data_IF_582541650074
#
_entry.id   IF_582541650074
#
_cell.length_a   1.000
_cell.length_b   1.000
_cell.length_c   1.000
_cell.angle_alpha   90.00
_cell.angle_beta   90.00
_cell.angle_gamma   90.00
#
_symmetry.space_group_name_H-M   'P 1'
#
loop_
_entity.id
_entity.type
_entity.pdbx_description
1 polymer ?
#
# COMPACT_ATOMS: atom_id res chain seq x y z
N UNK A 1 15.24 16.08 -5.61
CA UNK A 1 13.91 17.07 -5.66
C UNK A 1 12.82 16.79 -6.98
N UNK A 2 12.15 15.31 -6.39
CA UNK A 2 11.57 14.98 -7.84
C UNK A 2 10.47 16.13 -8.23
N UNK A 3 10.65 16.47 -9.73
CA UNK A 3 9.72 17.30 -10.40
C UNK A 3 8.23 16.99 -10.82
N UNK A 4 7.73 17.30 -9.83
CA UNK A 4 6.09 16.52 -10.32
C UNK A 4 5.51 17.62 -11.56
N UNK A 5 4.93 16.55 -12.58
CA UNK A 5 4.46 17.26 -13.61
C UNK A 5 3.37 18.15 -13.51
N UNK A 6 3.15 19.78 -14.07
CA UNK A 6 2.52 20.74 -13.95
C UNK A 6 0.97 20.11 -13.97
N UNK A 7 0.65 19.14 -14.87
CA UNK A 7 -0.79 18.66 -15.43
C UNK A 7 -1.22 18.00 -14.54
N UNK A 8 -0.92 17.43 -13.53
CA UNK A 8 -1.83 16.55 -11.96
C UNK A 8 -2.52 17.57 -11.05
N UNK A 9 -2.17 18.84 -11.45
CA UNK A 9 -2.60 19.82 -10.52
C UNK A 9 -3.74 20.56 -10.08
N UNK A 10 -4.99 20.42 -11.41
CA UNK A 10 -5.41 21.27 -11.38
C UNK A 10 -7.17 20.71 -11.95
N UNK A 11 -8.00 20.14 -11.07
CA UNK A 11 -9.46 20.69 -11.20
C UNK A 11 -10.03 19.84 -10.04
N UNK A 12 -11.49 21.27 -9.75
CA UNK A 12 -11.63 21.01 -7.78
C UNK A 12 -12.72 19.95 -7.72
N UNK A 13 -12.46 19.76 -6.54
CA UNK A 13 -13.44 19.45 -5.51
C UNK A 13 -14.74 18.35 -5.72
N UNK A 14 -14.78 17.22 -6.56
CA UNK A 14 -15.73 16.23 -6.61
C UNK A 14 -15.73 15.36 -5.51
N UNK A 15 -15.50 15.52 -4.37
CA UNK A 15 -15.66 14.64 -2.92
C UNK A 15 -16.41 16.40 -2.25
N UNK A 16 -15.81 17.38 -2.25
CA UNK A 16 -16.45 18.16 -1.38
C UNK A 16 -18.17 18.19 -2.46
N UNK A 17 -18.39 18.43 -3.54
CA UNK A 17 -19.38 18.73 -4.10
C UNK A 17 -20.34 17.46 -4.84
N UNK A 18 -20.07 16.32 -4.23
CA UNK A 18 -21.05 15.31 -4.40
C UNK A 18 -21.27 15.26 -3.18
N UNK A 19 -20.23 15.26 -1.79
CA UNK A 19 -20.82 15.40 -0.33
C UNK A 19 -22.16 16.08 0.12
N UNK A 20 -21.96 17.64 -0.33
CA UNK A 20 -22.64 18.50 -0.47
C UNK A 20 -24.00 18.63 -1.31
N UNK A 21 -23.91 17.56 -2.40
CA UNK A 21 -24.91 17.39 -3.59
C UNK A 21 -25.41 16.10 -2.97
N UNK A 22 -24.95 14.94 -2.19
CA UNK A 22 -25.66 14.22 -1.45
C UNK A 22 -26.55 14.40 -0.11
N UNK A 23 -26.24 15.56 0.52
CA UNK A 23 -26.99 16.25 1.60
C UNK A 23 -28.34 16.72 0.44
N UNK A 24 -28.14 17.31 -0.75
CA UNK A 24 -29.39 17.96 -1.09
C UNK A 24 -30.70 17.10 -1.56
N UNK A 25 -30.08 16.06 -1.90
CA UNK A 25 -31.12 14.67 -2.85
C UNK A 25 -31.54 13.67 -1.54
N UNK A 26 -30.91 14.21 -0.51
CA UNK A 26 -31.64 13.52 0.83
C UNK A 26 -32.58 14.18 1.56
N UNK A 27 -32.55 16.05 1.63
CA UNK A 27 -33.12 16.42 2.10
C UNK A 27 -34.77 16.67 1.24
N UNK A 28 -34.84 16.60 0.13
CA UNK A 28 -35.88 16.75 -0.47
C UNK A 28 -36.96 15.78 -0.85
N UNK A 29 -37.12 14.66 0.16
CA UNK A 29 -37.84 13.23 0.15
C UNK A 29 -38.46 13.08 1.82
N UNK A 30 -39.35 14.46 2.36
CA UNK A 30 -40.33 13.90 3.34
C UNK A 30 -40.78 15.21 3.69
N UNK A 31 -42.10 15.23 2.76
CA UNK A 31 -43.38 15.51 3.15
C UNK A 31 -44.54 15.43 2.45
N UNK A 32 -44.81 13.88 2.46
CA UNK A 32 -45.66 13.71 1.92
C UNK A 32 -46.40 11.69 2.23
N UNK A 33 -47.01 11.78 3.47
CA UNK A 33 -48.01 10.62 3.41
C UNK A 33 -48.51 10.35 2.30
N UNK A 34 -48.76 9.05 2.36
CA UNK A 34 -50.41 8.37 1.40
C UNK A 34 -49.61 7.12 1.73
N UNK A 35 -50.62 6.28 1.92
CA UNK A 35 -50.87 4.65 2.20
C UNK A 35 -50.48 3.88 0.87
N UNK A 36 -50.09 2.82 0.74
CA UNK A 36 -50.41 1.67 -0.40
C UNK A 36 -49.46 0.56 0.05
N UNK A 37 -50.57 -0.60 0.49
CA UNK A 37 -50.36 -1.30 0.12
C UNK A 37 -50.57 -2.41 -1.13
N UNK A 38 -49.47 -3.04 -1.47
CA UNK A 38 -49.29 -4.22 -1.73
C UNK A 38 -48.20 -5.26 -1.26
N UNK A 39 -49.05 -6.10 -0.67
CA UNK A 39 -48.48 -7.83 -0.45
C UNK A 39 -47.89 -8.60 -1.82
N UNK A 40 -46.41 -8.92 -2.21
CA UNK A 40 -46.14 -10.52 -2.51
C UNK A 40 -45.96 -11.18 -1.18
N UNK A 41 -46.75 -12.12 -1.23
CA UNK A 41 -46.91 -13.50 -0.37
C UNK A 41 -46.42 -14.39 -1.75
N UNK A 42 -44.74 -14.70 -1.12
CA UNK A 42 -43.56 -16.09 -1.20
C UNK A 42 -42.53 -15.68 -0.72
N UNK A 43 -42.60 -16.13 0.28
CA UNK A 43 -40.63 -15.90 0.64
C UNK A 43 -40.77 -16.68 2.50
N UNK A 44 -41.74 -15.68 3.14
CA UNK A 44 -42.09 -16.39 4.92
C UNK A 44 -42.76 -17.32 5.01
N UNK A 45 -42.04 -18.73 4.59
CA UNK A 45 -42.12 -20.48 4.69
C UNK A 45 -41.26 -21.05 4.96
N UNK A 46 -40.19 -20.86 5.39
CA UNK A 46 -39.14 -21.53 5.48
C UNK A 46 -38.21 -21.12 6.35
N UNK A 47 -38.78 -20.48 7.62
CA UNK A 47 -37.43 -19.66 8.68
C UNK A 47 -38.02 -19.92 9.90
N UNK A 48 -39.05 -21.17 10.01
CA UNK A 48 -40.00 -21.12 11.36
C UNK A 48 -39.33 -22.47 11.76
N UNK A 49 -39.27 -23.63 11.34
CA UNK A 49 -39.09 -24.85 11.44
C UNK A 49 -37.72 -25.51 11.89
N UNK A 50 -36.96 -24.99 12.15
CA UNK A 50 -35.69 -24.95 13.03
C UNK A 50 -35.49 -24.61 14.70
N UNK A 51 -36.23 -24.54 15.30
CA UNK A 51 -36.81 -24.22 16.88
C UNK A 51 -36.90 -25.16 17.58
N UNK A 52 -37.22 -26.29 17.40
CA UNK A 52 -38.11 -27.14 18.06
C UNK A 52 -37.30 -28.85 18.69
N UNK A 53 -36.48 -29.25 18.95
CA UNK A 53 -35.50 -29.97 19.68
C UNK A 53 -34.64 -29.88 19.98
N UNK A 54 -35.11 -29.66 21.76
CA UNK A 54 -34.10 -29.70 22.91
C UNK A 54 -33.22 -31.18 23.53
N UNK A 55 -33.03 -31.49 24.59
CA UNK A 55 -32.53 -30.59 25.56
C UNK A 55 -31.20 -30.25 26.24
N UNK A 56 -30.91 -29.53 27.06
CA UNK A 56 -30.01 -28.89 28.62
C UNK A 56 -29.74 -29.89 29.14
N UNK A 57 -28.70 -30.08 29.85
CA UNK A 57 -28.28 -30.25 31.30
C UNK A 57 -26.88 -29.49 31.32
N UNK A 58 -26.50 -28.57 32.29
CA UNK A 58 -26.26 -28.27 33.30
C UNK A 58 -24.97 -28.40 34.42
N UNK A 59 -24.05 -28.13 34.62
CA UNK A 59 -23.29 -28.27 36.24
C UNK A 59 -21.74 -28.63 35.97
N UNK A 60 -20.94 -27.95 36.47
CA UNK A 60 -21.09 -26.78 37.50
C UNK A 60 -19.23 -26.94 38.19
N UNK A 61 -19.10 -25.19 38.43
CA UNK A 61 -17.68 -25.22 39.48
C UNK A 61 -16.36 -26.34 39.03
N UNK A 62 -15.35 -25.59 39.38
CA UNK A 62 -14.21 -24.30 39.63
C UNK A 62 -12.67 -24.34 40.34
N UNK A 63 -12.59 -23.36 39.98
CA UNK A 63 -11.59 -22.73 40.91
C UNK A 63 -9.93 -24.03 40.81
N UNK A 64 -8.88 -23.15 40.62
CA UNK A 64 -7.14 -22.80 40.89
C UNK A 64 -6.39 -23.93 41.66
N UNK A 65 -5.33 -24.39 41.36
CA UNK A 65 -4.48 -24.27 41.60
C UNK A 65 -3.02 -25.26 41.34
N UNK A 66 -1.95 -24.74 41.11
CA UNK A 66 -0.73 -25.52 41.82
C UNK A 66 -0.21 -26.90 40.73
N UNK A 67 0.97 -27.14 40.75
CA UNK A 67 2.50 -26.90 41.42
C UNK A 67 3.74 -27.09 40.08
N UNK A 68 4.98 -26.36 40.75
CA UNK A 68 6.13 -26.92 40.56
C UNK A 68 6.72 -27.59 41.76
N UNK A 69 7.36 -28.32 41.05
CA UNK A 69 8.69 -28.70 41.57
C UNK A 69 9.43 -30.27 41.55
N UNK A 70 10.59 -30.24 41.31
CA UNK A 70 12.25 -30.75 41.07
C UNK A 70 12.28 -32.55 40.57
N UNK A 71 13.47 -32.32 40.08
CA UNK A 71 14.62 -32.77 41.03
C UNK A 71 15.81 -32.50 39.50
N UNK A 72 17.40 -31.90 39.21
CA UNK A 72 18.38 -32.07 40.36
C UNK A 72 19.08 -33.41 40.83
N UNK A 73 19.75 -33.55 39.61
CA UNK A 73 21.58 -34.21 39.80
C UNK A 73 22.13 -35.37 40.09
N UNK A 74 23.29 -35.58 40.44
CA UNK A 74 24.34 -35.25 39.21
C UNK A 74 25.20 -36.71 39.15
N UNK A 75 25.87 -36.73 38.33
CA UNK A 75 27.65 -37.40 38.60
C UNK A 75 28.84 -37.07 37.42
N UNK A 76 29.57 -37.04 38.16
CA UNK A 76 31.00 -36.76 37.40
C UNK A 76 31.77 -38.29 37.31
N UNK A 77 32.60 -38.67 36.00
CA UNK A 77 34.50 -38.70 36.73
C UNK A 77 35.30 -39.12 35.41
N UNK A 78 36.18 -38.42 34.55
CA UNK A 78 37.08 -38.14 34.72
C UNK A 78 37.83 -39.88 33.99
N UNK A 79 39.27 -39.12 33.16
CA UNK A 79 40.08 -40.27 32.78
C UNK A 79 40.71 -40.52 31.19
N UNK A 80 42.05 -39.74 31.29
CA UNK A 80 42.78 -39.68 30.30
C UNK A 80 43.68 -41.28 29.75
N UNK A 81 44.95 -40.88 29.09
CA UNK A 81 45.11 -40.41 27.88
C UNK A 81 45.81 -41.44 26.74
N UNK A 82 46.00 -40.77 25.22
CA UNK A 82 47.48 -41.44 24.71
C UNK A 82 46.62 -41.71 23.07
N UNK A 83 47.68 -41.65 22.00
CA UNK A 83 48.48 -41.44 21.76
C UNK A 83 48.39 -41.23 19.98
N UNK A 84 49.29 -40.50 19.22
CA UNK A 84 50.17 -40.75 18.26
C UNK A 84 49.03 -40.02 16.95
N UNK A 85 50.10 -38.79 16.09
CA UNK A 85 49.38 -38.58 14.55
C UNK A 85 50.32 -38.92 13.87
N UNK A 86 49.94 -38.85 12.64
CA UNK A 86 49.71 -38.12 11.79
C UNK A 86 48.77 -38.56 10.24
N UNK A 87 47.44 -38.25 9.81
CA UNK A 87 47.39 -38.21 8.57
C UNK A 87 46.96 -36.54 8.15
N UNK A 88 47.32 -36.36 6.76
CA UNK A 88 47.29 -35.03 6.01
C UNK A 88 46.35 -35.47 5.75
N UNK A 89 45.59 -34.09 5.31
CA UNK A 89 44.93 -33.31 4.44
C UNK A 89 43.14 -33.63 3.86
N UNK A 90 42.50 -33.02 3.69
CA UNK A 90 42.61 -31.20 3.02
C UNK A 90 41.37 -30.23 3.59
N UNK A 91 41.76 -28.79 3.93
CA UNK A 91 41.05 -27.89 4.02
C UNK A 91 39.25 -28.01 4.06
N UNK A 92 38.75 -27.69 5.08
CA UNK A 92 37.52 -27.45 5.21
C UNK A 92 37.09 -25.97 5.29
N UNK A 93 37.01 -25.49 4.07
CA UNK A 93 36.21 -24.11 4.19
C UNK A 93 35.47 -23.48 4.97
N UNK A 94 35.71 -22.85 6.91
CA UNK A 94 34.69 -22.61 7.48
C UNK A 94 34.12 -21.13 6.84
N UNK A 95 32.96 -21.26 6.39
CA UNK A 95 32.01 -20.09 5.85
C UNK A 95 32.15 -19.95 7.49
N UNK A 96 32.45 -17.86 7.49
CA UNK A 96 31.94 -17.16 8.58
C UNK A 96 30.46 -16.54 8.12
N UNK A 97 29.66 -17.70 8.97
CA UNK A 97 28.40 -17.17 9.15
C UNK A 97 28.23 -16.07 9.81
N UNK A 98 28.03 -14.73 9.68
CA UNK A 98 28.18 -13.48 10.29
C UNK A 98 26.71 -12.81 10.61
N UNK A 99 25.40 -13.30 10.72
CA UNK A 99 24.63 -12.55 10.88
C UNK A 99 25.19 -10.72 11.61
N UNK A 100 24.76 -9.86 11.15
CA UNK A 100 24.99 -8.33 11.42
C UNK A 100 23.83 -7.62 11.78
N UNK A 101 23.70 -7.80 13.09
CA UNK A 101 23.07 -7.21 14.28
C UNK A 101 22.97 -5.84 14.60
N UNK A 102 22.76 -4.95 13.72
CA UNK A 102 22.75 -3.27 14.26
C UNK A 102 21.79 -3.57 14.88
N UNK A 103 21.59 -2.67 16.42
CA UNK A 103 20.97 -2.15 16.68
C UNK A 103 20.67 -0.69 16.50
N UNK A 104 19.31 -0.15 16.26
CA UNK A 104 18.70 1.37 15.65
C UNK A 104 17.87 1.63 16.73
N UNK A 105 18.63 2.87 17.09
CA UNK A 105 17.43 3.90 18.05
C UNK A 105 15.87 3.46 17.89
N UNK A 106 15.59 2.87 19.26
CA UNK A 106 14.16 2.15 19.70
C UNK A 106 13.53 1.56 18.48
N UNK A 107 13.92 1.71 17.09
CA UNK A 107 13.37 1.00 16.23
C UNK A 107 13.04 -0.57 16.21
N UNK A 108 12.17 -1.60 15.71
CA UNK A 108 12.05 -2.91 15.96
C UNK A 108 13.37 -3.70 15.29
N UNK A 109 13.95 -5.08 15.86
CA UNK A 109 15.12 -5.27 15.38
C UNK A 109 14.87 -5.80 14.14
N UNK A 110 15.26 -5.41 13.03
CA UNK A 110 14.84 -6.13 11.81
C UNK A 110 16.39 -7.01 11.28
N UNK A 111 16.19 -8.28 10.85
CA UNK A 111 17.10 -9.24 10.38
C UNK A 111 17.23 -8.79 8.99
N UNK A 112 18.45 -8.88 8.31
CA UNK A 112 18.75 -9.00 6.60
C UNK A 112 19.25 -10.14 6.31
N UNK A 113 18.61 -11.17 6.16
CA UNK A 113 19.39 -12.79 5.97
C UNK A 113 19.85 -12.91 4.47
N UNK A 114 21.15 -13.47 4.31
CA UNK A 114 21.24 -13.60 2.87
C UNK A 114 20.83 -14.35 1.69
N UNK A 115 20.46 -13.82 0.93
CA UNK A 115 18.79 -14.16 0.29
C UNK A 115 19.14 -15.31 -0.75
N UNK A 116 18.13 -16.49 -0.47
CA UNK A 116 17.86 -17.31 -1.51
C UNK A 116 18.02 -16.91 -3.45
N UNK A 117 18.02 -17.46 -4.07
CA UNK A 117 18.35 -17.08 -5.49
C UNK A 117 17.52 -16.33 -5.78
N UNK A 118 17.72 -15.37 -6.85
CA UNK A 118 17.39 -14.19 -6.88
C UNK A 118 15.91 -14.52 -7.95
N UNK A 119 14.62 -14.25 -7.75
CA UNK A 119 13.60 -14.72 -8.01
C UNK A 119 13.06 -13.26 -8.52
N UNK A 120 12.03 -13.23 -9.23
CA UNK A 120 10.95 -12.22 -10.28
C UNK A 120 10.01 -12.24 -9.18
N UNK A 121 9.93 -10.96 -8.46
CA UNK A 121 8.88 -10.70 -7.39
C UNK A 121 7.94 -9.48 -7.94
N UNK A 122 6.46 -9.51 -7.68
CA UNK A 122 5.48 -8.42 -8.35
C UNK A 122 5.79 -7.43 -7.77
N UNK A 123 6.13 -5.83 -8.22
CA UNK A 123 5.91 -4.64 -8.06
C UNK A 123 4.53 -4.46 -7.41
N UNK A 124 3.55 -4.91 -8.08
CA UNK A 124 2.02 -4.90 -8.48
C UNK A 124 1.78 -6.41 -8.23
N UNK A 125 0.87 -6.29 -7.19
CA UNK A 125 0.62 -7.98 -6.82
C UNK A 125 0.20 -8.48 -8.16
N UNK A 126 0.35 -9.68 -8.96
CA UNK A 126 -0.68 -10.44 -9.54
C UNK A 126 -2.36 -10.61 -9.09
N UNK A 127 -2.35 -10.86 -7.69
CA UNK A 127 -4.06 -11.20 -6.71
C UNK A 127 -4.67 -9.56 -7.13
N UNK A 128 -3.74 -8.42 -6.89
CA UNK A 128 -4.61 -7.23 -7.13
C UNK A 128 -5.01 -6.93 -8.56
N UNK A 129 -4.16 -7.35 -9.37
CA UNK A 129 -4.39 -6.95 -11.04
C UNK A 129 -5.61 -7.98 -11.62
N UNK A 130 -6.13 -9.03 -11.07
CA UNK A 130 -6.98 -10.05 -11.22
C UNK A 130 -8.33 -9.13 -11.45
N UNK A 131 -8.94 -8.53 -11.02
CA UNK A 131 -9.94 -7.63 -11.14
C UNK A 131 -9.95 -7.02 -12.51
N UNK A 132 -8.89 -6.45 -12.93
CA UNK A 132 -8.67 -5.92 -13.95
C UNK A 132 -8.75 -6.99 -15.19
N UNK A 133 -8.59 -7.94 -15.45
CA UNK A 133 -8.68 -8.71 -16.78
C UNK A 133 -9.54 -8.82 -17.44
N UNK A 134 -9.20 -8.58 -18.91
CA UNK A 134 -10.47 -8.23 -19.96
C UNK A 134 -11.40 -9.54 -20.02
N UNK A 135 -12.86 -8.68 -19.31
CA UNK A 135 -13.79 -9.84 -19.03
C UNK A 135 -14.23 -10.69 -20.92
N UNK A 136 -13.43 -10.14 -21.77
CA UNK A 136 -13.92 -10.30 -23.11
C UNK A 136 -12.77 -11.16 -23.72
N UNK A 137 -11.54 -11.85 -22.53
CA UNK A 137 -10.58 -12.68 -23.03
C UNK A 137 -10.89 -14.11 -23.47
N UNK A 138 -10.98 -14.12 -24.60
CA UNK A 138 -11.57 -15.93 -25.16
C UNK A 138 -11.33 -17.00 -23.77
N UNK A 139 -12.38 -18.24 -23.76
CA UNK A 139 -12.19 -19.44 -23.36
C UNK A 139 -10.79 -20.00 -23.38
N UNK A 140 -10.32 -20.53 -22.62
CA UNK A 140 -8.67 -21.18 -22.81
C UNK A 140 -7.46 -20.43 -23.26
N UNK A 141 -7.60 -18.59 -23.36
CA UNK A 141 -6.34 -17.62 -23.19
C UNK A 141 -6.32 -17.14 -21.96
N UNK A 142 -5.17 -17.15 -21.65
CA UNK A 142 -4.11 -16.51 -20.61
C UNK A 142 -4.55 -15.19 -19.99
N UNK A 143 -6.06 -14.94 -19.07
CA UNK A 143 -6.12 -13.79 -18.60
C UNK A 143 -5.28 -12.42 -18.81
N UNK A 144 -5.53 -11.29 -19.02
CA UNK A 144 -4.68 -10.24 -19.83
C UNK A 144 -5.62 -8.95 -19.13
N UNK A 145 -4.44 -8.01 -19.00
CA UNK A 145 -4.83 -6.72 -18.59
C UNK A 145 -4.37 -5.96 -19.57
N UNK A 146 -5.37 -4.69 -19.63
CA UNK A 146 -4.47 -3.56 -20.43
C UNK A 146 -3.53 -2.42 -20.04
N UNK A 147 -2.54 -2.50 -20.63
CA UNK A 147 -1.64 -1.30 -19.90
C UNK A 147 -1.46 -0.38 -21.33
N UNK A 148 -1.55 0.06 -20.88
CA UNK A 148 -1.90 2.04 -21.80
C UNK A 148 -0.81 2.88 -21.04
N UNK A 149 0.48 3.79 -21.59
CA UNK A 149 0.81 4.56 -21.61
C UNK A 149 0.35 5.65 -20.98
N UNK A 150 1.50 6.08 -20.29
CA UNK A 150 1.02 7.58 -19.34
C UNK A 150 0.39 8.56 -20.26
N UNK A 151 1.00 8.33 -21.51
CA UNK A 151 0.39 9.47 -22.82
C UNK A 151 -0.90 8.98 -23.43
N UNK A 152 -0.67 7.85 -23.45
CA UNK A 152 -2.18 7.29 -24.08
C UNK A 152 -1.49 6.87 -25.77
N UNK A 153 -0.64 6.61 -25.61
CA UNK A 153 -0.57 6.46 -26.96
C UNK A 153 -0.06 4.90 -27.55
N UNK A 154 0.31 4.23 -26.65
CA UNK A 154 0.54 2.72 -26.52
C UNK A 154 -0.45 2.42 -25.40
N UNK A 155 -1.09 0.85 -26.55
CA UNK A 155 -1.99 0.09 -25.48
C UNK A 155 -1.28 -1.63 -26.15
N UNK A 156 -0.97 -2.02 -24.82
CA UNK A 156 -0.55 -3.59 -24.87
C UNK A 156 -1.27 -4.66 -24.17
N UNK A 157 -1.76 -5.89 -24.37
CA UNK A 157 -1.92 -6.83 -23.58
C UNK A 157 -0.62 -7.71 -22.62
N UNK A 158 -1.35 -7.92 -21.86
CA UNK A 158 -0.29 -8.60 -20.87
C UNK A 158 -0.54 -9.06 -19.77
N UNK A 159 -0.81 -10.30 -19.28
CA UNK A 159 -0.79 -11.28 -18.15
C UNK A 159 -0.45 -10.54 -16.94
N UNK A 160 -1.48 -10.91 -16.18
CA UNK A 160 -1.33 -10.05 -14.80
C UNK A 160 0.26 -10.87 -14.05
N UNK A 161 0.52 -12.25 -14.46
CA UNK A 161 1.81 -13.33 -13.45
C UNK A 161 2.92 -12.53 -14.55
N UNK A 162 3.31 -12.02 -16.17
CA UNK A 162 3.89 -11.59 -16.78
C UNK A 162 3.99 -10.34 -16.08
N UNK A 163 3.33 -9.33 -15.70
CA UNK A 163 3.42 -8.04 -15.35
C UNK A 163 3.94 -7.30 -14.39
N UNK A 164 4.86 -6.20 -14.20
CA UNK A 164 5.09 -5.47 -13.20
C UNK A 164 5.38 -6.17 -12.13
N UNK A 165 6.55 -6.98 -12.73
CA UNK A 165 7.67 -7.86 -12.24
C UNK A 165 9.40 -7.37 -12.11
N UNK A 166 10.06 -7.57 -11.21
CA UNK A 166 11.03 -6.77 -10.71
C UNK A 166 12.16 -8.02 -10.11
N UNK A 167 13.15 -8.34 -9.93
CA UNK A 167 14.05 -8.83 -9.44
C UNK A 167 14.36 -8.22 -8.23
N UNK A 168 14.49 -9.42 -6.86
CA UNK A 168 14.71 -8.38 -5.95
C UNK A 168 14.16 -7.55 -5.26
N UNK A 169 12.84 -7.33 -5.35
CA UNK A 169 12.56 -6.67 -4.66
C UNK A 169 12.35 -6.29 -2.95
N UNK A 170 12.01 -7.90 -2.28
CA UNK A 170 11.29 -7.91 -1.26
C UNK A 170 11.75 -9.37 -0.89
N UNK A 171 12.87 -8.66 0.55
CA UNK A 171 12.76 -9.57 1.50
C UNK A 171 12.51 -9.04 2.84
N UNK A 172 11.96 -8.51 3.78
CA UNK A 172 10.98 -8.00 4.68
C UNK A 172 10.51 -9.00 5.60
N UNK A 173 11.00 -9.48 6.70
CA UNK A 173 10.40 -9.75 7.79
C UNK A 173 10.04 -8.53 8.66
N UNK A 174 8.30 -8.35 8.99
CA UNK A 174 8.08 -7.59 10.14
C UNK A 174 8.20 -8.85 11.36
N UNK A 175 8.53 -7.75 12.48
CA UNK A 175 8.17 -8.33 13.68
C UNK A 175 7.00 -9.04 13.92
N UNK A 176 5.99 -8.66 13.71
CA UNK A 176 4.71 -8.96 13.83
C UNK A 176 3.88 -9.89 12.80
N UNK A 177 4.87 -9.95 11.94
CA UNK A 177 4.13 -11.19 10.72
C UNK A 177 2.87 -9.96 9.99
N UNK A 178 2.67 -8.81 10.35
CA UNK A 178 1.09 -8.06 9.53
C UNK A 178 1.88 -7.74 7.92
N UNK A 179 1.11 -7.83 7.34
CA UNK A 179 0.53 -7.38 5.88
C UNK A 179 -0.12 -6.09 6.20
N UNK A 180 0.47 -5.15 5.83
CA UNK A 180 -0.41 -4.18 5.60
C UNK A 180 -0.48 -3.78 4.24
N UNK A 181 -2.00 -3.50 3.26
CA UNK A 181 -1.87 -3.59 1.59
C UNK A 181 -1.80 -2.22 1.68
N UNK A 182 -2.44 -1.12 1.84
CA UNK A 182 -2.46 -0.02 1.37
C UNK A 182 -1.34 0.85 1.50
N UNK A 183 -0.17 0.86 3.35
CA UNK A 183 0.93 1.17 3.14
C UNK A 183 2.37 0.50 2.32
N UNK A 184 1.96 -0.61 2.43
CA UNK A 184 2.46 -1.90 0.99
C UNK A 184 2.66 -0.89 -0.40
N UNK A 185 1.56 -0.29 -0.79
CA UNK A 185 1.04 -0.60 -2.42
C UNK A 185 1.51 1.00 -2.59
N UNK A 186 1.94 2.36 -1.41
CA UNK A 186 2.29 3.26 -1.62
C UNK A 186 4.01 3.48 -1.92
N UNK A 187 4.60 2.40 -1.38
CA UNK A 187 6.32 2.47 -1.68
C UNK A 187 6.82 1.36 -2.47
N UNK A 188 6.16 0.21 -2.46
CA UNK A 188 6.08 -1.03 -3.58
C UNK A 188 6.38 -0.37 -4.88
N UNK A 189 6.73 1.01 -5.45
CA UNK A 189 6.83 1.20 -7.08
C UNK A 189 7.98 1.48 -7.22
N UNK A 190 8.82 0.82 -8.41
CA UNK A 190 9.91 1.06 -8.91
C UNK A 190 10.68 2.47 -8.57
N UNK A 191 9.76 3.54 -8.87
CA UNK A 191 9.54 4.98 -9.15
C UNK A 191 10.46 5.14 -7.30
N UNK A 192 9.49 4.12 -6.77
CA UNK A 192 9.86 4.97 -4.96
C UNK A 192 11.09 4.44 -4.57
N UNK A 193 11.71 2.64 -5.17
CA UNK A 193 12.72 2.29 -4.79
C UNK A 193 14.05 3.13 -5.20
N UNK A 194 13.51 3.94 -6.74
CA UNK A 194 14.53 4.82 -7.18
C UNK A 194 15.30 5.95 -6.18
N UNK A 195 13.63 6.75 -6.19
CA UNK A 195 13.89 7.60 -4.96
C UNK A 195 14.57 7.49 -3.73
N UNK A 196 14.52 6.33 -3.21
CA UNK A 196 14.82 6.35 -1.69
C UNK A 196 16.54 6.00 -1.55
N UNK A 197 16.66 5.47 -3.09
CA UNK A 197 18.25 4.87 -3.18
C UNK A 197 18.60 6.16 -3.14
N UNK A 198 18.12 7.04 -3.78
CA UNK A 198 19.31 8.42 -4.52
C UNK A 198 19.32 9.48 -2.88
N UNK A 199 18.04 8.97 -2.09
CA UNK A 199 17.36 9.89 -1.16
C UNK A 199 18.95 9.14 0.05
N UNK A 200 18.74 8.19 0.15
CA UNK A 200 19.70 7.57 1.64
C UNK A 200 21.44 7.57 0.68
N UNK A 201 21.70 7.40 -0.80
CA UNK A 201 22.55 7.52 -1.31
C UNK A 201 22.98 9.14 -0.98
N UNK A 202 22.44 10.18 -1.00
CA UNK A 202 22.62 11.55 -1.01
C UNK A 202 22.79 12.57 0.65
N UNK A 203 22.09 11.47 1.34
CA UNK A 203 22.36 11.27 2.60
C UNK A 203 23.83 10.86 3.23
N UNK A 204 24.19 9.78 2.85
CA UNK A 204 25.08 9.21 3.11
C UNK A 204 26.73 9.82 2.87
N UNK A 205 26.20 10.48 1.58
CA UNK A 205 27.52 10.90 0.78
C UNK A 205 27.33 12.54 1.75
N UNK A 206 26.70 13.41 1.96
CA UNK A 206 26.87 14.85 3.05
C UNK A 206 27.00 14.10 4.66
N UNK A 207 26.77 12.85 5.17
CA UNK A 207 27.29 12.65 6.51
C UNK A 207 28.93 12.06 6.31
N UNK A 208 29.30 11.28 5.62
CA UNK A 208 30.70 11.46 5.28
C UNK A 208 31.52 12.80 5.00
N UNK A 209 31.32 13.66 3.89
CA UNK A 209 31.62 14.84 4.35
C UNK A 209 31.89 15.95 5.46
N UNK A 210 30.48 15.78 6.29
CA UNK A 210 30.78 16.07 7.50
C UNK A 210 32.16 15.42 8.25
N UNK A 211 31.69 14.36 8.66
CA UNK A 211 33.09 13.11 8.98
C UNK A 211 34.33 13.67 8.99
N UNK A 212 34.61 13.71 7.78
CA UNK A 212 35.84 14.54 6.89
C UNK A 212 35.59 15.82 7.45
N UNK A 213 35.16 16.73 6.89
CA UNK A 213 35.46 18.16 7.31
C UNK A 213 35.75 18.09 8.82
N UNK A 214 34.98 18.07 10.19
CA UNK A 214 35.08 17.72 11.56
C UNK A 214 36.16 17.02 11.67
N UNK A 215 37.02 16.06 11.21
CA UNK A 215 38.02 15.13 11.44
C UNK A 215 37.21 13.99 12.31
N UNK A 216 35.96 13.60 12.45
CA UNK A 216 35.10 13.14 13.17
C UNK A 216 35.91 11.65 12.74
N UNK A 217 35.60 10.44 13.57
CA UNK A 217 35.55 8.97 13.67
C UNK A 217 34.77 8.77 12.48
N UNK A 218 34.25 7.61 11.86
CA UNK A 218 33.57 7.12 10.98
C UNK A 218 32.67 6.14 11.51
N UNK A 219 31.35 7.09 12.30
CA UNK A 219 30.53 6.26 13.05
C UNK A 219 29.07 6.33 12.36
N UNK A 220 28.40 7.67 11.82
CA UNK A 220 26.87 7.76 11.02
C UNK A 220 27.02 7.40 9.66
N UNK A 221 28.60 7.29 9.18
CA UNK A 221 29.04 7.29 7.51
C UNK A 221 28.61 5.67 7.38
N UNK A 222 28.93 4.96 8.21
CA UNK A 222 28.88 3.69 8.53
C UNK A 222 27.44 3.02 8.78
N UNK A 223 26.58 3.72 9.15
CA UNK A 223 25.33 3.62 9.37
C UNK A 223 24.42 3.89 8.52
N UNK A 224 24.32 4.89 7.86
CA UNK A 224 24.13 5.56 6.68
C UNK A 224 24.49 4.81 5.28
N UNK A 225 25.22 4.50 5.17
CA UNK A 225 26.16 3.45 4.29
C UNK A 225 25.49 2.25 4.49
N UNK A 226 25.00 1.28 5.50
CA UNK A 226 24.13 0.03 5.59
C UNK A 226 22.63 0.16 5.41
N UNK A 227 22.04 1.60 5.63
CA UNK A 227 20.74 1.93 4.98
C UNK A 227 21.06 2.19 3.68
N UNK A 228 21.86 2.67 2.97
CA UNK A 228 22.06 2.73 1.60
C UNK A 228 21.87 1.72 0.84
N UNK A 229 22.92 0.88 1.29
CA UNK A 229 22.85 -0.77 0.85
C UNK A 229 21.71 -1.53 0.58
N UNK A 230 20.54 -0.99 1.60
CA UNK A 230 19.46 -1.34 1.85
C UNK A 230 18.03 -0.60 1.22
N UNK A 231 18.39 0.53 0.58
CA UNK A 231 17.36 1.27 1.06
C UNK A 231 15.70 1.13 0.98
N UNK A 232 15.63 0.60 -0.05
CA UNK A 232 14.00 0.35 -0.72
C UNK A 232 13.51 -0.36 0.76
N UNK A 233 14.73 -1.30 0.96
CA UNK A 233 13.82 -2.34 2.36
C UNK A 233 13.96 -1.47 3.49
N UNK A 234 14.55 -0.82 3.95
CA UNK A 234 14.48 0.12 5.16
C UNK A 234 13.45 1.21 5.07
N UNK A 235 13.37 1.81 3.62
CA UNK A 235 11.95 2.41 3.31
C UNK A 235 10.57 1.49 3.37
N UNK A 236 10.32 0.70 2.74
CA UNK A 236 9.47 -0.11 3.10
C UNK A 236 8.84 0.04 4.59
N UNK A 237 10.04 -0.66 5.21
CA UNK A 237 9.99 -0.77 7.14
C UNK A 237 9.49 0.30 7.64
N UNK A 238 9.87 1.18 7.20
CA UNK A 238 9.38 2.54 8.12
C UNK A 238 8.32 2.81 7.59
N UNK A 239 7.30 2.98 6.31
CA UNK A 239 6.72 3.22 5.88
C UNK A 239 5.52 2.48 6.49
N UNK A 240 5.61 1.18 6.27
CA UNK A 240 4.56 0.44 7.44
C UNK A 240 4.63 0.96 8.90
N UNK A 241 5.66 1.03 9.49
CA UNK A 241 5.99 1.62 10.71
C UNK A 241 4.81 2.80 10.92
N UNK A 242 4.93 3.08 10.19
CA UNK A 242 4.26 5.09 10.05
C UNK A 242 3.08 4.98 9.71
N UNK A 243 2.83 4.68 8.33
CA UNK A 243 1.43 5.17 7.51
C UNK A 243 0.47 4.58 8.18
N UNK A 244 0.06 3.09 8.58
CA UNK A 244 -0.94 2.40 9.22
C UNK A 244 -1.85 3.30 10.67
N UNK A 245 -1.01 3.96 11.58
CA UNK A 245 -1.18 4.90 12.71
C UNK A 245 -1.68 6.56 12.51
N UNK A 246 -1.23 6.21 10.99
CA UNK A 246 -1.50 7.65 10.67
C UNK A 246 -2.72 7.87 9.49
N UNK A 247 -3.22 6.06 9.04
CA UNK A 247 -4.15 5.76 8.46
C UNK A 247 -5.46 5.57 9.19
N UNK A 248 -5.36 4.80 10.17
CA UNK A 248 -6.39 4.03 10.84
C UNK A 248 -7.60 5.21 11.27
N UNK A 249 -6.80 6.25 12.01
CA UNK A 249 -7.80 7.72 12.09
C UNK A 249 -8.78 8.70 10.93
N UNK A 250 -8.41 8.48 10.47
CA UNK A 250 -8.81 8.61 9.18
C UNK A 250 -9.93 7.67 8.95
N UNK A 251 -11.37 8.70 8.19
CA UNK A 251 -12.55 8.01 7.34
C UNK A 251 -12.43 7.44 6.06
N UNK A 252 -12.81 6.22 6.37
CA UNK A 252 -12.75 4.92 4.93
C UNK A 252 -13.91 4.87 4.36
N UNK A 253 -14.41 5.02 3.37
CA UNK A 253 -15.30 4.63 2.58
C UNK A 253 -14.99 4.12 1.23
N UNK A 254 -15.73 2.71 0.77
CA UNK A 254 -15.59 2.44 -0.54
C UNK A 254 -16.49 2.90 -1.71
N UNK A 255 -15.96 3.62 -2.76
CA UNK A 255 -16.39 3.90 -3.78
C UNK A 255 -16.57 3.29 -4.69
N UNK A 256 -18.04 3.34 -5.09
CA UNK A 256 -18.97 2.48 -6.24
C UNK A 256 -19.01 3.01 -7.22
N UNK A 257 -18.66 2.55 -8.45
CA UNK A 257 -19.25 2.62 -9.83
C UNK A 257 -19.92 1.60 -10.51
N UNK A 258 -21.57 2.27 -11.53
CA UNK A 258 -21.83 1.05 -12.45
C UNK A 258 -20.94 1.82 -13.85
N UNK A 259 -20.11 2.30 -14.33
CA UNK A 259 -19.34 3.32 -15.32
C UNK A 259 -18.88 2.10 -15.71
N UNK A 260 -19.05 2.02 -17.15
CA UNK A 260 -18.76 0.48 -17.80
C UNK A 260 -17.57 0.89 -18.27
N UNK A 261 -16.51 1.66 -17.97
CA UNK A 261 -14.99 1.78 -17.97
C UNK A 261 -14.37 1.78 -16.92
N UNK A 262 -15.07 2.03 -15.54
CA UNK A 262 -15.24 1.88 -14.36
C UNK A 262 -13.56 2.75 -13.62
N UNK A 263 -13.00 2.51 -12.75
CA UNK A 263 -11.86 2.73 -12.21
C UNK A 263 -10.63 2.17 -13.21
N UNK A 264 -9.57 2.74 -13.31
CA UNK A 264 -8.37 2.67 -13.75
C UNK A 264 -7.46 2.33 -12.28
N UNK A 265 -6.14 1.55 -12.77
CA UNK A 265 -4.76 1.33 -11.42
C UNK A 265 -4.01 1.41 -12.77
N UNK A 266 -2.82 1.69 -11.64
CA UNK A 266 -1.57 1.64 -12.19
C UNK A 266 -0.60 0.75 -11.78
N UNK A 267 1.04 1.76 -12.23
CA UNK A 267 2.20 1.29 -11.56
C UNK A 267 2.35 1.92 -10.59
N UNK A 268 1.68 2.89 -10.34
CA UNK A 268 1.78 3.57 -8.83
C UNK A 268 -0.13 3.40 -8.17
N UNK A 269 -0.57 2.92 -7.79
CA UNK A 269 -1.91 2.64 -7.55
C UNK A 269 -2.62 3.24 -6.41
N UNK A 270 -1.74 3.55 -5.48
CA UNK A 270 -2.12 4.53 -4.09
C UNK A 270 -1.51 6.16 -4.68
N UNK A 271 -2.56 6.85 -4.50
CA UNK A 271 -2.50 8.21 -4.70
C UNK A 271 -2.85 9.14 -3.94
N UNK A 272 -1.80 9.95 -3.20
CA UNK A 272 -1.87 10.71 -2.27
C UNK A 272 -2.16 11.98 -2.54
N UNK A 273 -3.17 12.89 -2.60
CA UNK A 273 -3.55 14.23 -3.07
C UNK A 273 -3.84 14.71 -1.78
N UNK A 274 -3.70 16.01 -1.79
CA UNK A 274 -4.31 17.23 -1.17
C UNK A 274 -4.87 18.49 -2.09
N UNK A 275 -6.20 18.72 -2.72
CA UNK A 275 -6.32 19.84 -3.50
C UNK A 275 -5.77 21.06 -2.84
N UNK A 276 -5.76 21.89 -2.29
CA UNK A 276 -5.02 22.73 -1.62
C UNK A 276 -3.58 23.08 -1.59
N UNK A 277 -2.91 22.02 -2.39
CA UNK A 277 -0.98 21.80 -2.77
C UNK A 277 -0.76 22.83 -3.59
N UNK A 278 -1.71 23.52 -4.82
CA UNK A 278 -1.57 24.07 -5.79
C UNK A 278 -1.44 25.45 -5.27
N UNK A 279 -2.18 25.98 -4.09
CA UNK A 279 -1.91 27.25 -3.31
C UNK A 279 -0.26 27.45 -2.55
N UNK A 280 0.65 26.25 -2.36
CA UNK A 280 1.43 26.41 -1.65
C UNK A 280 2.88 26.67 -2.64
N UNK A 281 3.85 26.84 -1.78
CA UNK A 281 5.12 27.35 -2.50
C UNK A 281 5.66 26.16 -3.16
N UNK A 282 6.19 25.87 -4.17
CA UNK A 282 6.09 24.68 -4.59
C UNK A 282 7.28 23.75 -4.20
N UNK A 283 8.16 24.10 -2.95
CA UNK A 283 8.47 22.83 -1.92
C UNK A 283 7.92 22.84 -0.81
N UNK A 284 6.85 22.88 -0.77
CA UNK A 284 5.70 22.29 0.48
C UNK A 284 4.80 21.65 -0.01
N UNK A 285 5.02 21.19 -1.78
CA UNK A 285 4.14 20.63 -2.53
C UNK A 285 4.18 19.23 -1.74
N UNK A 286 4.27 18.65 -0.56
CA UNK A 286 3.99 17.03 -0.56
C UNK A 286 3.01 17.12 0.82
N UNK A 287 2.01 16.34 -0.02
CA UNK A 287 0.53 15.97 1.15
C UNK A 287 1.14 14.84 1.80
N UNK A 288 1.22 16.11 3.18
CA UNK A 288 1.52 14.59 4.30
C UNK A 288 0.11 14.46 4.26
N UNK A 289 0.09 13.47 5.20
CA UNK A 289 -1.14 12.65 5.60
C UNK A 289 -1.66 13.03 6.98
N UNK A 290 -1.24 14.21 7.73
CA UNK A 290 -1.55 15.14 8.72
C UNK A 290 -2.64 16.44 8.06
N UNK A 291 -2.07 16.63 6.75
CA UNK A 291 -3.10 17.56 6.41
C UNK A 291 -4.45 17.43 6.09
N UNK A 292 -5.42 18.20 6.84
CA UNK A 292 -6.95 18.19 6.82
C UNK A 292 -7.24 17.71 5.49
N UNK A 293 -6.83 18.23 4.36
CA UNK A 293 -8.13 17.85 3.42
C UNK A 293 -7.07 17.22 2.57
N UNK A 294 -6.04 16.05 3.03
CA UNK A 294 -5.32 15.08 2.47
C UNK A 294 -6.40 14.03 2.06
N UNK A 295 -6.34 13.52 1.25
CA UNK A 295 -7.13 12.02 0.83
C UNK A 295 -5.97 10.67 0.07
N UNK A 296 -6.41 9.81 0.05
CA UNK A 296 -5.70 8.53 -0.04
C UNK A 296 -6.68 7.74 -1.14
N UNK A 297 -6.45 7.64 -2.03
CA UNK A 297 -6.87 6.86 -3.00
C UNK A 297 -6.47 5.74 -3.71
N UNK A 298 -7.27 4.04 -3.46
CA UNK A 298 -6.51 3.04 -3.84
C UNK A 298 -7.59 2.29 -4.83
N UNK A 299 -7.63 2.02 -6.14
CA UNK A 299 -8.55 1.35 -6.58
C UNK A 299 -8.50 -0.12 -6.33
N UNK A 300 -9.27 -0.95 -6.08
CA UNK A 300 -9.85 -2.13 -5.51
C UNK A 300 -9.96 -3.06 -6.69
N UNK A 301 -10.92 -2.66 -7.78
CA UNK A 301 -11.63 -3.19 -9.24
C UNK A 301 -11.72 -1.93 -9.52
N UNK A 302 -12.16 -2.81 -10.54
CA UNK A 302 -12.84 -1.45 -12.00
C UNK A 302 -14.25 -1.08 -11.12
N UNK A 303 -14.76 -1.55 -10.33
CA UNK A 303 -16.09 -1.40 -9.89
C UNK A 303 -15.97 -0.72 -8.37
N UNK A 304 -14.80 -0.69 -7.83
CA UNK A 304 -14.69 -0.48 -6.22
C UNK A 304 -13.47 0.31 -6.15
N UNK A 305 -13.17 1.32 -5.62
CA UNK A 305 -12.53 2.28 -5.04
C UNK A 305 -11.95 2.20 -3.69
N UNK A 306 -10.83 2.38 -2.71
CA UNK A 306 -11.06 2.77 -1.12
C UNK A 306 -10.28 3.74 -1.49
N UNK A 307 -11.28 4.83 -0.78
CA UNK A 307 -11.30 6.36 -0.49
C UNK A 307 -10.73 6.28 1.05
N UNK A 308 -9.70 7.05 1.76
CA UNK A 308 -9.32 7.33 2.99
C UNK A 308 -9.03 8.98 3.32
N UNK A 309 -9.98 9.79 4.48
CA UNK A 309 -9.75 10.94 3.87
C UNK A 309 -9.96 11.26 5.48
N UNK A 310 -9.59 12.68 5.64
CA UNK A 310 -10.05 13.17 6.95
C UNK A 310 -12.03 13.65 7.24
N UNK A 311 -12.42 13.29 5.94
CA UNK A 311 -14.02 13.41 5.86
C UNK A 311 -14.59 12.21 6.69
N UNK A 312 -15.12 12.91 8.16
CA UNK A 312 -15.43 12.23 8.99
C UNK A 312 -17.15 11.18 8.87
N UNK A 313 -17.49 12.09 7.34
CA UNK A 313 -19.21 11.61 7.01
C UNK A 313 -18.73 10.49 6.03
N UNK A 314 -17.59 10.51 5.57
CA UNK A 314 -17.04 9.69 4.41
C UNK A 314 -17.20 7.97 5.31
N UNK A 315 -18.16 7.32 5.63
CA UNK A 315 -18.58 6.07 6.06
C UNK A 315 -19.11 4.88 4.50
N UNK A 316 -18.55 3.31 4.77
CA UNK A 316 -19.47 2.40 4.05
C UNK A 316 -19.17 2.58 2.40
N UNK A 317 -20.26 1.99 2.19
CA UNK A 317 -20.15 1.96 0.32
C UNK A 317 -20.79 3.17 -0.22
N UNK A 318 -20.44 3.78 -1.52
CA UNK A 318 -20.93 4.80 -1.82
C UNK A 318 -21.03 4.98 -3.39
N UNK A 319 -22.07 5.01 -3.83
CA UNK A 319 -21.92 5.38 -4.96
C UNK A 319 -21.71 6.73 -5.86
N UNK A 320 -21.04 6.47 -6.65
CA UNK A 320 -20.35 7.86 -7.48
C UNK A 320 -20.73 8.07 -8.92
N UNK A 321 -20.98 9.19 -9.17
CA UNK A 321 -21.31 9.49 -10.48
C UNK A 321 -19.70 9.45 -11.74
N UNK A 322 -20.34 9.05 -12.84
CA UNK A 322 -19.44 8.74 -13.60
C UNK A 322 -18.13 10.26 -14.08
N UNK A 323 -18.76 11.36 -13.45
CA UNK A 323 -18.31 12.57 -13.43
C UNK A 323 -16.81 12.22 -12.73
N UNK A 324 -17.06 12.13 -11.50
CA UNK A 324 -15.97 11.38 -10.17
C UNK A 324 -15.00 10.17 -10.32
N UNK A 325 -15.75 9.32 -11.04
CA UNK A 325 -14.82 7.84 -11.85
C UNK A 325 -14.01 8.81 -12.80
N UNK A 326 -14.29 9.68 -13.86
CA UNK A 326 -13.22 10.08 -14.75
C UNK A 326 -12.13 11.47 -14.12
N UNK A 327 -12.82 11.96 -12.73
CA UNK A 327 -11.72 12.75 -12.37
C UNK A 327 -10.70 11.88 -11.31
N UNK A 328 -11.63 10.73 -10.69
CA UNK A 328 -10.17 10.07 -10.07
C UNK A 328 -9.59 9.17 -11.14
N UNK A 329 -9.63 8.97 -12.34
CA UNK A 329 -8.94 7.70 -13.44
C UNK A 329 -8.21 9.07 -13.67
N UNK A 330 -8.21 10.41 -14.25
CA UNK A 330 -7.56 11.47 -14.18
C UNK A 330 -6.47 11.16 -13.66
N UNK A 331 -6.71 11.65 -12.19
CA UNK A 331 -5.40 11.61 -10.67
C UNK A 331 -4.63 10.57 -11.06
N UNK A 332 -5.17 9.37 -11.32
CA UNK A 332 -4.36 7.83 -11.50
C UNK A 332 -3.66 7.84 -12.04
N UNK A 333 -4.23 8.53 -13.64
CA UNK A 333 -3.20 8.58 -14.58
C UNK A 333 -1.76 9.57 -15.00
N UNK A 334 -2.44 10.78 -13.96
CA UNK A 334 -1.43 11.69 -13.95
C UNK A 334 -0.66 11.54 -12.68
N UNK A 335 -0.64 10.43 -11.93
CA UNK A 335 -0.06 9.88 -10.72
C UNK A 335 0.90 8.83 -11.34
N UNK A 336 0.44 8.32 -12.20
CA UNK A 336 1.50 6.85 -12.73
C UNK A 336 2.53 7.19 -13.04
N UNK A 337 3.62 6.08 -13.01
CA UNK A 337 4.84 6.41 -13.31
C UNK A 337 4.80 6.39 -15.31
N UNK A 338 4.69 4.89 -15.65
CA UNK A 338 4.99 5.08 -17.00
C UNK A 338 3.37 4.77 -17.66
N UNK A 339 2.92 3.64 -16.67
CA UNK A 339 1.47 2.74 -17.30
C UNK A 339 0.19 3.05 -16.66
N UNK A 340 -1.23 3.33 -17.18
CA UNK A 340 -1.76 2.39 -16.22
C UNK A 340 -2.51 1.58 -16.76
N UNK A 341 -3.54 1.09 -16.11
CA UNK A 341 -3.90 -0.49 -16.13
C UNK A 341 -5.51 -0.08 -16.44
N UNK A 342 -5.94 -0.74 -17.19
CA UNK A 342 -7.45 -0.91 -17.61
C UNK A 342 -7.83 -2.46 -17.88
N UNK A 343 -9.24 -2.37 -17.83
CA UNK A 343 -9.86 -4.10 -18.08
C UNK A 343 -10.19 -3.87 -19.32
N UNK A 344 -10.27 -2.94 -20.16
CA UNK A 344 -10.97 -2.40 -21.59
C UNK A 344 -9.47 -1.78 -22.32
N UNK A 345 -9.73 -1.78 -23.64
CA UNK A 345 -8.44 -0.93 -24.35
C UNK A 345 -9.39 0.57 -24.78
N UNK A 346 -10.31 0.61 -24.73
CA UNK A 346 -11.22 1.76 -24.27
C UNK A 346 -10.28 3.33 -23.44
N UNK A 347 -10.33 4.33 -23.44
CA UNK A 347 -10.05 5.47 -22.78
C UNK A 347 -10.73 6.80 -22.92
N UNK A 348 -10.72 7.46 -22.31
CA UNK A 348 -11.81 8.95 -22.42
C UNK A 348 -10.55 9.93 -22.43
N UNK A 349 -11.03 11.05 -23.47
CA UNK A 349 -10.12 12.12 -23.72
C UNK A 349 -9.85 13.10 -22.15
N UNK A 350 -11.09 12.81 -21.32
CA UNK A 350 -11.12 13.58 -20.16
C UNK A 350 -9.68 13.13 -18.81
N UNK A 351 -9.72 12.19 -19.34
CA UNK A 351 -8.61 11.18 -18.21
C UNK A 351 -6.82 11.84 -18.79
N UNK A 352 -6.95 12.34 -19.96
CA UNK A 352 -5.50 13.31 -20.40
C UNK A 352 -5.35 14.73 -20.05
N UNK A 353 -6.94 15.03 -20.13
CA UNK A 353 -7.09 17.34 -19.98
C UNK A 353 -6.13 17.25 -18.55
N UNK A 354 -5.07 18.27 -18.42
CA UNK A 354 -4.20 18.60 -17.78
C UNK A 354 -4.91 19.01 -16.58
N UNK A 355 -6.37 19.67 -17.21
CA UNK A 355 -7.24 20.85 -16.81
C UNK A 355 -6.20 21.97 -16.91
N UNK A 356 -6.97 23.40 -15.98
CA UNK A 356 -6.10 25.01 -16.13
C UNK A 356 -6.19 25.15 -14.51
N UNK A 357 -5.02 26.08 -14.72
CA UNK A 357 -4.41 26.61 -13.68
C UNK A 357 -5.81 27.42 -13.03
N UNK A 358 -6.25 27.24 -11.76
CA UNK A 358 -6.74 28.07 -10.64
C UNK A 358 -6.17 29.68 -10.54
N UNK A 359 -6.97 30.76 -10.67
CA UNK A 359 -6.46 32.15 -10.47
C UNK A 359 -5.87 32.22 -8.76
N UNK A 360 -6.11 31.32 -7.82
CA UNK A 360 -5.33 31.39 -6.72
C UNK A 360 -4.55 30.25 -6.68
N UNK A 361 -3.49 29.68 -7.68
CA UNK A 361 -2.54 29.12 -7.41
C UNK A 361 -1.33 30.01 -7.16
N UNK A 362 -0.71 29.46 -6.54
CA UNK A 362 0.67 30.30 -5.66
C UNK A 362 1.68 30.72 -7.01
N UNK A 363 1.74 30.47 -8.10
CA UNK A 363 2.60 30.95 -9.08
C UNK A 363 1.64 31.94 -9.80
N UNK A 364 0.49 32.58 -9.32
CA UNK A 364 -0.29 33.86 -9.75
C UNK A 364 -0.22 34.63 -9.07
N UNK A 365 1.13 34.87 -7.69
CA UNK A 365 0.51 36.09 -6.12
C UNK A 365 1.81 36.26 -7.08
N UNK A 366 1.51 37.92 -7.72
CA UNK A 366 2.79 38.95 -7.61
C UNK A 366 3.22 38.46 -6.36
N UNK A 367 4.68 38.25 -6.58
CA UNK A 367 6.26 38.47 -5.61
C UNK A 367 6.47 39.72 -4.96
#
# INVERSE_FOLDING_TARGET
MVWWPWAARYRFSVVRGAAHRLRATSSNVRSGSIDGRVRSRVQLAQAEEIKSRVPRKASERGVISSQLRRAATPCQEAGDPGDERPRWSPAQSTEPGSSHTATVLGLPRYTFERMARKKAQHVIPQSYLKPWCDPQTPDGMEPYVWLISKDGNTTRKRSPNKSFTETDMYTIRLPDGGREFVAAMSVRTKSQQTHWQETFDHQHRIVTQLEQAHGAPPRTSLQTAAISAHAHQFAIANVLAVMPPLLFPMSHAVLETDDELGFITSDRPCVIYNPDMYKWPPMYRNPGLGLEKTEVTLPLSPRQLLLISHHHDLRGYRPVPAALVDEINRRTRFYCEQVFVSWTDKKRPVWFDPGQKPADAWENRQT
#
